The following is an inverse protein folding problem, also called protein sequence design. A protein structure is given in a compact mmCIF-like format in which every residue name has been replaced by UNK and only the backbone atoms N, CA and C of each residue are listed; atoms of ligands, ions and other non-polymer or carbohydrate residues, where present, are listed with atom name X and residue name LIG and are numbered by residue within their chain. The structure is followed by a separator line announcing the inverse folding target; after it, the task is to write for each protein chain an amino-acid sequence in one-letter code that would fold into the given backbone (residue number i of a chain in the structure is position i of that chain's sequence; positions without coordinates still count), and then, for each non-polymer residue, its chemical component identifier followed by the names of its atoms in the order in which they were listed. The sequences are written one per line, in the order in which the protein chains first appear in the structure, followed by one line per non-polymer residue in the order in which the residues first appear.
data_IF_136301896582
#
_entry.id   IF_136301896582
#
_cell.length_a   1.000
_cell.length_b   1.000
_cell.length_c   1.000
_cell.angle_alpha   90.00
_cell.angle_beta   90.00
_cell.angle_gamma   90.00
#
_symmetry.space_group_name_H-M   'P 1'
#
loop_
_entity.id
_entity.type
_entity.pdbx_description
1 polymer ?
#
# COMPACT_ATOMS: atom_id res chain seq x y z
N UNK A 1 6.82 -15.04 28.35
CA UNK A 1 6.62 -13.48 28.81
C UNK A 1 7.14 -13.50 27.45
N UNK A 2 5.49 -13.02 27.17
CA UNK A 2 5.40 -12.73 25.19
C UNK A 2 5.71 -11.13 25.47
N UNK A 3 6.65 -10.82 24.64
CA UNK A 3 7.08 -9.52 24.09
C UNK A 3 6.07 -9.34 22.95
N UNK A 4 5.00 -8.48 23.87
CA UNK A 4 3.98 -8.18 23.00
C UNK A 4 4.80 -6.96 21.89
N UNK A 5 4.38 -7.15 20.38
CA UNK A 5 4.60 -5.88 19.40
C UNK A 5 4.10 -4.57 20.08
N UNK A 6 4.79 -4.04 20.77
CA UNK A 6 4.88 -2.49 21.55
C UNK A 6 5.03 -1.39 20.30
N UNK A 7 4.00 -1.16 20.05
CA UNK A 7 2.86 0.05 18.71
C UNK A 7 2.26 1.10 19.21
N UNK A 8 2.44 1.55 20.57
CA UNK A 8 1.33 2.28 20.28
C UNK A 8 2.17 3.91 19.68
N UNK A 9 3.33 4.23 19.00
CA UNK A 9 3.73 5.20 18.97
C UNK A 9 4.20 5.90 17.65
N UNK A 10 4.59 4.27 17.18
CA UNK A 10 5.10 4.28 15.73
C UNK A 10 3.97 5.34 14.23
N UNK A 11 2.72 5.21 14.61
CA UNK A 11 1.67 5.61 13.32
C UNK A 11 1.27 7.02 12.67
N UNK A 12 1.27 7.72 13.94
CA UNK A 12 1.62 9.14 13.18
C UNK A 12 3.01 9.97 12.72
N UNK A 13 4.03 8.48 13.02
CA UNK A 13 5.11 8.59 12.03
C UNK A 13 5.32 8.13 10.49
N UNK A 14 4.33 6.89 10.73
CA UNK A 14 3.96 6.43 9.38
C UNK A 14 3.04 7.03 8.37
N UNK A 15 1.73 7.75 8.63
CA UNK A 15 1.31 8.33 8.04
C UNK A 15 1.99 10.16 7.42
N UNK A 16 3.28 10.16 8.16
CA UNK A 16 3.76 10.97 8.04
C UNK A 16 4.96 11.29 7.40
N UNK A 17 5.22 9.96 7.04
CA UNK A 17 6.56 8.38 6.80
C UNK A 17 6.25 9.07 5.28
N UNK A 18 7.64 9.54 4.17
CA UNK A 18 7.62 9.61 3.05
C UNK A 18 7.58 8.34 2.48
N UNK A 19 6.81 8.48 1.73
CA UNK A 19 6.51 6.49 0.73
C UNK A 19 8.37 6.87 -0.19
N UNK A 20 8.45 5.12 0.50
CA UNK A 20 9.76 4.58 -0.57
C UNK A 20 9.70 4.63 -2.06
N UNK A 21 8.19 4.26 -2.10
CA UNK A 21 8.04 3.42 -3.41
C UNK A 21 6.58 3.91 -3.56
N UNK A 22 6.67 4.29 -4.96
CA UNK A 22 5.15 4.99 -5.42
C UNK A 22 5.42 4.45 -6.88
N UNK A 23 4.17 4.43 -6.93
CA UNK A 23 3.70 3.42 -8.93
C UNK A 23 2.01 3.94 -8.99
N UNK A 24 1.78 4.51 -10.39
CA UNK A 24 0.94 5.16 -11.14
C UNK A 24 0.26 4.48 -11.78
N UNK A 25 -1.16 4.10 -11.92
CA UNK A 25 -2.01 3.08 -12.55
C UNK A 25 -3.01 3.48 -12.87
N UNK A 26 -2.66 3.49 -14.32
CA UNK A 26 -4.00 4.13 -15.62
C UNK A 26 -4.88 3.42 -16.00
N UNK A 27 -5.59 2.55 -14.85
CA UNK A 27 -6.98 2.31 -14.25
C UNK A 27 -7.80 2.68 -13.48
N UNK A 28 -9.16 2.01 -13.91
CA UNK A 28 -10.16 2.49 -12.82
C UNK A 28 -9.45 1.64 -11.41
N UNK A 29 -10.22 2.41 -10.06
CA UNK A 29 -9.25 2.16 -8.90
C UNK A 29 -9.68 0.63 -8.32
N UNK A 30 -10.72 -0.17 -8.83
CA UNK A 30 -11.10 -1.20 -8.14
C UNK A 30 -10.25 -2.18 -8.62
N UNK A 31 -9.77 -1.90 -10.37
CA UNK A 31 -9.07 -3.20 -10.84
C UNK A 31 -7.41 -2.38 -10.53
N UNK A 32 -7.12 -1.10 -10.02
CA UNK A 32 -5.67 -0.81 -9.89
C UNK A 32 -5.42 -1.04 -8.03
N UNK A 33 -6.20 -1.18 -7.48
CA UNK A 33 -6.39 -1.91 -6.04
C UNK A 33 -5.98 -3.55 -6.29
N UNK A 34 -7.16 -4.31 -6.95
CA UNK A 34 -6.59 -5.34 -7.08
C UNK A 34 -5.26 -5.48 -7.97
N UNK A 35 -4.85 -5.36 -8.40
CA UNK A 35 -3.12 -5.29 -9.13
C UNK A 35 -2.49 -4.95 -7.80
N UNK A 36 -2.75 -4.41 -7.12
CA UNK A 36 -1.54 -4.00 -6.33
C UNK A 36 -1.66 -5.68 -5.08
N UNK A 37 -2.96 -5.15 -4.68
CA UNK A 37 -3.06 -6.72 -3.86
C UNK A 37 -3.13 -7.94 -4.36
N UNK A 38 -2.79 -8.11 -5.70
CA UNK A 38 -2.06 -9.72 -6.56
C UNK A 38 -0.74 -9.41 -6.15
N UNK A 39 0.14 -8.24 -6.41
CA UNK A 39 1.22 -8.07 -6.31
C UNK A 39 1.69 -8.72 -4.73
N UNK A 40 0.85 -7.73 -4.01
CA UNK A 40 1.52 -7.61 -2.77
C UNK A 40 1.29 -9.66 -2.36
N UNK A 41 0.10 -10.00 -2.43
CA UNK A 41 -0.06 -11.47 -2.36
C UNK A 41 0.76 -12.40 -2.93
N UNK A 42 1.96 -12.02 -4.19
CA UNK A 42 2.66 -13.09 -4.78
C UNK A 42 4.33 -12.85 -3.45
N UNK A 43 3.86 -11.61 -2.47
CA UNK A 43 5.10 -11.69 -1.72
C UNK A 43 5.02 -11.81 -0.63
N UNK A 44 3.59 -12.56 0.00
CA UNK A 44 2.93 -13.06 0.87
C UNK A 44 2.38 -12.31 1.69
N UNK A 45 2.26 -10.83 1.38
CA UNK A 45 1.50 -10.10 1.89
C UNK A 45 -0.37 -10.20 2.01
N UNK A 46 -0.84 -9.79 2.57
CA UNK A 46 -2.58 -10.32 3.30
C UNK A 46 -3.18 -8.97 3.31
N UNK A 47 -4.15 -8.90 2.39
CA UNK A 47 -5.19 -7.42 3.07
C UNK A 47 -5.74 -7.54 4.70
N UNK A 48 -6.22 -8.45 5.07
CA UNK A 48 -6.86 -9.48 6.15
C UNK A 48 -5.34 -9.70 7.04
N UNK A 49 -5.87 -9.04 8.20
CA UNK A 49 -5.00 -9.04 9.47
C UNK A 49 -4.89 -10.77 10.09
N UNK A 50 -3.84 -11.36 9.83
CA UNK A 50 -3.94 -12.89 10.56
C UNK A 50 -4.58 -13.34 11.76
N UNK A 51 -4.18 -12.41 12.19
CA UNK A 51 -4.39 -12.33 13.91
C UNK A 51 -6.18 -11.98 14.17
N UNK A 52 -6.61 -10.66 13.65
CA UNK A 52 -8.11 -10.55 13.85
C UNK A 52 -8.79 -10.67 13.18
N UNK A 53 -8.66 -10.92 11.65
CA UNK A 53 -9.10 -11.50 10.85
C UNK A 53 -9.97 -10.59 9.78
N UNK A 54 -9.71 -8.92 10.33
CA UNK A 54 -10.27 -7.68 9.81
C UNK A 54 -9.20 -7.42 8.91
N UNK A 55 -10.16 -6.31 8.10
CA UNK A 55 -9.07 -4.98 7.02
C UNK A 55 -9.58 -3.97 7.76
N UNK A 56 -8.21 -3.07 7.72
CA UNK A 56 -8.22 -1.82 8.60
C UNK A 56 -7.29 -1.18 7.46
N UNK A 57 -8.45 0.44 7.66
CA UNK A 57 -7.38 1.75 7.49
C UNK A 57 -7.01 2.58 8.59
N UNK A 58 -6.88 3.45 8.46
CA UNK A 58 -6.37 4.82 9.20
C UNK A 58 -7.11 6.14 9.24
N UNK A 59 -7.08 6.74 10.21
CA UNK A 59 -7.95 7.47 9.95
C UNK A 59 -6.66 8.86 10.23
N UNK A 60 -7.22 10.56 9.70
CA UNK A 60 -6.36 11.58 10.00
C UNK A 60 -6.19 11.88 11.19
N UNK A 61 -6.38 10.91 12.21
CA UNK A 61 -6.13 11.25 13.61
C UNK A 61 -5.26 10.53 14.10
N UNK A 62 -4.85 9.27 13.18
CA UNK A 62 -4.11 7.95 13.07
C UNK A 62 -4.66 7.00 13.89
N UNK A 63 -6.43 7.00 13.99
CA UNK A 63 -6.75 5.88 14.80
C UNK A 63 -6.98 4.31 13.50
N UNK A 64 -6.97 3.39 14.20
CA UNK A 64 -7.05 2.07 12.66
C UNK A 64 -8.61 1.85 12.66
N UNK A 65 -9.24 1.35 11.97
CA UNK A 65 -11.04 1.72 12.06
C UNK A 65 -10.57 0.50 10.67
N UNK A 66 -11.38 -0.36 11.54
CA UNK A 66 -12.08 -1.97 10.98
C UNK A 66 -12.90 -1.18 9.31
N UNK A 67 -12.59 -2.18 8.48
CA UNK A 67 -13.55 -1.66 7.20
C UNK A 67 -13.24 -2.74 6.25
N UNK A 68 -14.55 -2.89 5.52
CA UNK A 68 -15.00 -4.03 4.03
C UNK A 68 -14.49 -3.81 3.17
N UNK A 69 -13.95 -4.45 2.58
CA UNK A 69 -13.19 -4.75 1.36
C UNK A 69 -13.88 -4.00 0.24
N UNK A 70 -15.41 -3.70 0.59
CA UNK A 70 -16.25 -3.12 -0.67
C UNK A 70 -16.13 -1.75 -0.44
N UNK A 71 -16.13 -1.48 0.54
CA UNK A 71 -15.96 -0.21 1.41
C UNK A 71 -14.63 0.77 0.41
N UNK A 72 -13.44 0.31 0.55
CA UNK A 72 -12.04 0.81 -0.10
C UNK A 72 -12.39 0.64 -1.40
N UNK A 73 -13.10 -0.26 -2.20
CA UNK A 73 -13.78 0.67 -3.36
C UNK A 73 -14.59 1.60 -3.77
N UNK A 74 -15.79 1.99 -2.51
CA UNK A 74 -16.93 2.37 -2.88
C UNK A 74 -16.32 3.77 -2.60
N UNK A 75 -15.24 3.98 -1.62
CA UNK A 75 -15.54 5.33 -0.96
C UNK A 75 -13.76 5.98 -1.28
N UNK A 76 -13.14 5.11 -1.99
CA UNK A 76 -11.44 5.07 -2.54
C UNK A 76 -11.98 6.93 -3.10
N UNK A 77 -12.99 7.21 -4.52
CA UNK A 77 -13.01 8.17 -4.53
C UNK A 77 -13.58 9.19 -4.03
N UNK A 78 -14.25 9.34 -2.75
CA UNK A 78 -14.65 10.32 -2.05
C UNK A 78 -13.33 10.67 -1.39
N UNK A 79 -12.18 9.89 -0.94
CA UNK A 79 -11.56 10.59 -0.14
C UNK A 79 -11.25 9.83 1.11
N UNK A 80 -12.52 9.25 1.57
CA UNK A 80 -13.03 8.82 2.61
C UNK A 80 -12.06 8.15 3.07
N UNK A 81 -11.57 7.10 2.64
CA UNK A 81 -10.41 5.90 2.61
C UNK A 81 -9.36 6.16 1.55
N UNK A 82 -8.28 6.51 1.98
CA UNK A 82 -6.78 6.23 1.43
C UNK A 82 -6.08 6.07 1.93
N UNK A 83 -6.22 4.34 2.62
CA UNK A 83 -5.28 3.51 2.92
C UNK A 83 -5.65 2.76 3.10
N UNK A 84 -4.78 1.58 3.45
CA UNK A 84 -4.87 0.24 3.81
C UNK A 84 -3.72 0.04 4.58
N UNK A 85 -3.61 -0.88 5.54
CA UNK A 85 -2.58 -1.76 6.34
C UNK A 85 -2.85 -3.64 5.58
N UNK A 86 -1.37 -3.84 4.85
CA UNK A 86 -0.98 -5.26 4.35
C UNK A 86 -0.24 -5.79 5.64
N UNK A 87 -0.83 -6.94 5.90
CA UNK A 87 0.23 -8.26 6.65
C UNK A 87 0.82 -9.37 6.37
N UNK A 88 1.87 -9.68 6.81
CA UNK A 88 2.66 -11.05 6.26
C UNK A 88 2.64 -11.74 7.48
N UNK A 89 2.48 -11.03 8.67
CA UNK A 89 2.62 -11.68 9.97
C UNK A 89 1.77 -10.53 11.09
N UNK A 90 1.64 -10.85 12.00
CA UNK A 90 0.92 -9.85 13.21
C UNK A 90 1.89 -8.42 13.43
N UNK A 91 3.44 -8.79 13.06
CA UNK A 91 4.26 -7.91 13.43
C UNK A 91 5.31 -7.43 12.73
N UNK A 92 4.66 -7.76 11.10
CA UNK A 92 5.11 -7.60 10.17
C UNK A 92 4.37 -6.52 9.11
N UNK A 93 4.16 -5.86 8.49
CA UNK A 93 2.63 -5.05 8.12
C UNK A 93 3.38 -4.19 7.23
N UNK A 94 2.29 -3.75 6.25
CA UNK A 94 3.29 -2.58 5.03
C UNK A 94 1.41 -1.70 5.44
N UNK A 95 1.97 -0.04 4.97
CA UNK A 95 1.22 0.70 5.10
C UNK A 95 1.06 0.73 3.21
N UNK A 96 0.11 1.32 3.36
CA UNK A 96 -0.16 1.52 1.24
C UNK A 96 -0.98 2.57 1.42
N UNK A 97 -0.96 3.91 1.00
CA UNK A 97 -1.76 5.02 0.42
C UNK A 97 -2.06 5.10 -1.38
N UNK A 98 -2.99 5.93 -1.43
CA UNK A 98 -3.30 6.01 -2.69
C UNK A 98 -3.81 7.25 -2.63
N UNK A 99 -3.94 8.29 -3.90
CA UNK A 99 -4.51 9.17 -3.98
C UNK A 99 -4.99 9.32 -5.63
N UNK A 100 -5.77 9.87 -5.78
CA UNK A 100 -6.95 10.03 -7.09
C UNK A 100 -5.84 11.52 -7.72
N UNK A 101 -5.30 11.39 -9.48
CA UNK A 101 -4.94 12.31 -9.79
C UNK A 101 -5.38 12.57 -11.56
N UNK A 102 -4.95 13.10 -12.25
CA UNK A 102 -5.81 13.46 -13.82
C UNK A 102 -5.32 12.28 -14.59
N UNK A 103 -4.21 11.05 -14.04
CA UNK A 103 -3.44 10.61 -14.89
C UNK A 103 -3.84 9.23 -14.36
N UNK A 104 -4.57 8.68 -13.37
CA UNK A 104 -4.70 7.53 -12.48
C UNK A 104 -5.11 7.70 -11.02
N UNK A 105 -4.54 6.28 -10.80
CA UNK A 105 -4.62 6.45 -9.29
C UNK A 105 -2.94 6.03 -8.78
N UNK A 106 -2.66 6.81 -7.87
CA UNK A 106 -0.95 7.01 -7.56
C UNK A 106 -1.15 6.02 -6.57
N UNK A 107 -0.91 5.01 -6.19
CA UNK A 107 -0.44 4.11 -4.62
C UNK A 107 1.33 4.43 -4.12
N UNK A 108 1.51 4.60 -2.79
CA UNK A 108 2.16 5.16 -2.47
C UNK A 108 2.43 4.00 -1.36
N UNK A 109 4.04 3.27 -1.21
CA UNK A 109 4.53 2.13 -0.12
C UNK A 109 5.40 2.58 0.62
N UNK A 110 4.79 2.71 2.18
CA UNK A 110 5.40 3.30 3.16
C UNK A 110 5.84 2.02 3.66
N UNK A 111 7.22 2.24 3.56
CA UNK A 111 8.65 0.93 3.32
C UNK A 111 9.60 0.76 4.95
N UNK A 112 9.26 2.09 5.56
CA UNK A 112 9.94 2.15 7.10
C UNK A 112 9.28 0.55 8.02
N UNK A 113 10.73 0.50 8.50
CA UNK A 113 10.23 -0.90 9.25
C UNK A 113 10.18 -2.28 8.27
N UNK A 114 10.08 -2.37 6.64
CA UNK A 114 10.24 -3.66 6.34
C UNK A 114 11.62 -4.17 5.96
N UNK A 115 11.64 -5.35 6.23
CA UNK A 115 13.15 -6.04 5.64
C UNK A 115 13.52 -5.50 4.32
N UNK A 116 14.66 -5.67 4.44
CA UNK A 116 15.68 -4.98 2.97
C UNK A 116 15.25 -5.72 1.51
N UNK A 117 14.91 -6.95 2.07
CA UNK A 117 14.52 -7.99 1.01
C UNK A 117 13.43 -7.90 0.70
N UNK A 118 11.86 -7.72 1.38
CA UNK A 118 10.93 -7.35 0.80
C UNK A 118 10.79 -6.25 0.03
N UNK A 119 11.54 -5.25 0.62
CA UNK A 119 11.36 -4.06 -0.35
C UNK A 119 12.03 -4.01 -1.56
N UNK A 120 13.08 -5.12 -1.91
CA UNK A 120 14.14 -5.02 -3.10
C UNK A 120 12.74 -6.06 -4.16
N UNK A 121 12.32 -7.25 -3.31
CA UNK A 121 11.62 -7.77 -4.01
C UNK A 121 10.30 -6.77 -4.71
N UNK A 122 9.27 -5.73 -3.78
CA UNK A 122 8.29 -5.37 -3.65
C UNK A 122 8.94 -4.41 -5.24
N UNK A 123 10.08 -3.25 -5.39
CA UNK A 123 10.44 -2.93 -6.43
C UNK A 123 10.70 -3.54 -7.48
N UNK A 124 11.44 -5.02 -7.32
CA UNK A 124 11.75 -5.91 -8.74
C UNK A 124 9.99 -6.24 -9.37
N UNK A 125 8.72 -6.38 -8.28
CA UNK A 125 7.75 -6.89 -8.83
C UNK A 125 6.82 -5.92 -9.86
N UNK A 126 6.93 -4.48 -8.89
CA UNK A 126 6.55 -3.84 -9.65
C UNK A 126 6.85 -2.56 -10.48
N UNK A 127 8.42 -3.06 -10.80
CA UNK A 127 8.94 -2.37 -12.26
C UNK A 127 8.55 -3.56 -13.26
N UNK A 128 9.07 -4.96 -12.90
CA UNK A 128 8.83 -5.46 -13.96
C UNK A 128 7.49 -5.62 -14.80
N UNK A 129 6.55 -5.69 -13.53
CA UNK A 129 5.01 -5.65 -14.34
C UNK A 129 4.65 -3.83 -15.16
N UNK A 130 5.80 -2.61 -14.46
CA UNK A 130 5.64 -1.42 -15.24
C UNK A 130 6.54 -2.00 -16.64
N UNK A 131 7.38 -2.24 -16.46
CA UNK A 131 8.31 -2.53 -17.85
C UNK A 131 8.04 -3.79 -18.86
N UNK A 132 6.90 -4.59 -18.77
CA UNK A 132 6.33 -5.44 -19.50
C UNK A 132 5.12 -5.37 -20.05
N UNK A 133 4.45 -5.31 -18.40
CA UNK A 133 2.74 -5.41 -18.96
C UNK A 133 2.43 -3.44 -19.22
N UNK A 134 2.67 -2.89 -18.81
CA UNK A 134 2.12 -1.63 -18.76
C UNK A 134 3.25 -0.49 -19.20
N UNK A 135 3.86 -0.70 -20.33
CA UNK A 135 4.96 0.27 -20.75
C UNK A 135 4.00 1.15 -21.92
N UNK A 136 3.49 0.68 -22.23
CA UNK A 136 2.98 1.52 -23.33
C UNK A 136 1.34 2.47 -23.03
N UNK A 137 1.15 2.47 -21.42
CA UNK A 137 0.53 3.63 -20.71
C UNK A 137 0.67 4.79 -20.46
N UNK A 138 2.04 4.61 -20.44
CA UNK A 138 3.03 5.81 -19.64
C UNK A 138 3.55 6.87 -20.87
N UNK A 139 4.50 6.27 -21.64
CA UNK A 139 4.69 7.42 -22.94
C UNK A 139 5.57 8.03 -21.98
N UNK A 140 5.74 9.47 -21.68
CA UNK A 140 6.49 10.67 -21.25
C UNK A 140 6.43 10.64 -19.30
N UNK A 141 5.36 10.42 -19.14
CA UNK A 141 4.76 9.99 -17.71
C UNK A 141 6.11 9.02 -16.51
N UNK A 142 6.06 9.11 -15.51
CA UNK A 142 6.63 8.66 -14.52
C UNK A 142 5.35 7.85 -13.55
N UNK A 143 6.07 6.15 -14.44
CA UNK A 143 4.73 5.26 -14.02
C UNK A 143 5.40 4.78 -12.22
N UNK A 144 6.69 4.43 -12.10
CA UNK A 144 7.34 3.94 -10.98
C UNK A 144 8.33 5.20 -10.51
N UNK A 145 8.51 5.01 -8.88
CA UNK A 145 9.59 6.01 -9.08
C UNK A 145 9.97 5.37 -7.12
N UNK A 146 11.27 5.44 -6.87
CA UNK A 146 11.97 4.99 -5.60
C UNK A 146 12.60 6.21 -4.92
N UNK A 147 11.91 7.43 -3.67
CA UNK A 147 12.09 7.98 -3.12
C UNK A 147 13.25 7.88 -2.18
N UNK A 148 14.49 8.32 -1.56
CA UNK A 148 15.18 8.27 -0.23
C UNK A 148 15.13 9.88 0.14
N UNK A 149 15.18 9.65 1.42
CA UNK A 149 15.72 11.37 2.25
C UNK A 149 17.11 11.63 1.83
#
# INVERSE_FOLDING_TARGET
MQLGCDRPTFYQAITMAKPILTILLKRPFPDAFRFIEASLQSLGFLLVNPESGQVTHWSDDGEQIPISRTKISDDASTGTVKNVQFWKTNCDDLFVSWADTSSGWRFSFHLNGVAPELKVALATALSNSVLIDLKQQYENECAFRIDFD
#
